data_IF_845131180171
#
_entry.id   IF_845131180171
#
_cell.length_a   1.000
_cell.length_b   1.000
_cell.length_c   1.000
_cell.angle_alpha   90.00
_cell.angle_beta   90.00
_cell.angle_gamma   90.00
#
_symmetry.space_group_name_H-M   'P 1'
#
loop_
_entity.id
_entity.type
_entity.pdbx_description
1 polymer ?
#
# COMPACT_ATOMS: atom_id res chain seq x y z
N UNK A 1 4.37 -13.75 -5.04
CA UNK A 1 2.60 -12.84 -4.77
C UNK A 1 2.40 -11.90 -5.77
N UNK A 2 1.49 -11.50 -6.63
CA UNK A 2 1.23 -10.40 -7.28
C UNK A 2 -0.24 -9.60 -6.77
N UNK A 3 -0.08 -8.20 -6.72
CA UNK A 3 -0.83 -7.23 -6.49
C UNK A 3 -1.37 -6.46 -7.56
N UNK A 4 -2.41 -7.24 -7.75
CA UNK A 4 -2.91 -6.46 -9.08
C UNK A 4 -3.27 -4.71 -8.71
N UNK A 5 -3.89 -4.65 -7.60
CA UNK A 5 -4.74 -3.57 -7.76
C UNK A 5 -4.53 -2.57 -6.27
N UNK A 6 -4.66 -1.51 -5.53
CA UNK A 6 -4.70 -1.05 -4.14
C UNK A 6 -5.78 0.07 -4.26
N UNK A 7 -7.35 -0.21 -3.65
CA UNK A 7 -7.71 0.94 -3.34
C UNK A 7 -7.61 1.59 -1.69
N UNK A 8 -7.44 2.82 -2.00
CA UNK A 8 -7.04 4.09 -0.62
C UNK A 8 -8.26 4.14 -0.67
N UNK A 9 -8.92 4.61 0.43
CA UNK A 9 -10.32 5.37 0.70
C UNK A 9 -10.14 5.78 2.22
N UNK A 10 -10.02 7.13 2.32
CA UNK A 10 -9.71 7.82 3.40
C UNK A 10 -8.93 7.53 3.75
N UNK A 11 -7.45 7.80 3.05
CA UNK A 11 -6.51 7.37 3.71
C UNK A 11 -5.20 8.63 3.52
N UNK A 12 -4.91 9.05 4.59
CA UNK A 12 -3.76 10.41 4.66
C UNK A 12 -4.52 11.06 3.49
N UNK A 13 -3.96 11.64 2.34
CA UNK A 13 -3.99 12.46 1.54
C UNK A 13 -5.19 12.07 0.34
N UNK A 14 -5.16 10.76 0.60
CA UNK A 14 -6.27 9.74 -0.54
C UNK A 14 -7.14 9.62 -0.10
N UNK A 15 -8.24 10.60 -0.33
CA UNK A 15 -9.58 10.60 -0.84
C UNK A 15 -10.03 9.59 -0.82
N UNK A 16 -9.91 8.73 -2.88
CA UNK A 16 -10.47 7.83 -2.99
C UNK A 16 -9.39 7.64 -4.46
N UNK A 17 -8.41 6.50 -4.00
CA UNK A 17 -7.32 6.26 -5.04
C UNK A 17 -7.48 4.96 -5.44
N UNK A 18 -7.70 4.39 -6.63
CA UNK A 18 -7.27 3.66 -7.43
C UNK A 18 -5.77 3.41 -8.09
N UNK A 19 -5.11 2.95 -7.36
CA UNK A 19 -3.68 2.03 -8.03
C UNK A 19 -3.67 0.67 -8.77
N UNK A 20 -3.71 0.51 -10.05
CA UNK A 20 -3.32 -0.54 -10.51
C UNK A 20 -2.03 -1.12 -10.61
N UNK A 21 -1.36 -2.05 -10.65
CA UNK A 21 -0.01 -2.38 -10.40
C UNK A 21 0.43 -3.52 -11.85
N UNK A 22 1.28 -3.01 -12.47
CA UNK A 22 1.96 -3.85 -13.26
C UNK A 22 2.24 -5.09 -12.74
N UNK A 23 2.69 -6.28 -13.41
CA UNK A 23 2.94 -7.77 -13.02
C UNK A 23 4.68 -6.91 -12.93
N UNK A 24 5.22 -6.59 -13.87
CA UNK A 24 7.01 -6.26 -13.77
C UNK A 24 7.02 -5.09 -12.90
N UNK A 25 6.72 -4.15 -13.38
CA UNK A 25 7.43 -2.69 -12.92
C UNK A 25 6.45 -1.96 -12.67
N UNK A 26 5.73 -1.03 -11.16
CA UNK A 26 5.10 0.07 -11.45
C UNK A 26 5.79 1.26 -11.31
N UNK A 27 5.98 2.38 -11.63
CA UNK A 27 6.47 3.69 -11.33
C UNK A 27 5.56 4.90 -10.92
N UNK A 28 5.47 5.62 -9.61
CA UNK A 28 4.47 6.48 -9.06
C UNK A 28 5.07 7.56 -9.06
N UNK A 29 4.47 8.08 -9.96
CA UNK A 29 5.55 9.82 -10.32
C UNK A 29 4.10 10.81 -9.89
N UNK A 30 4.86 11.67 -9.67
CA UNK A 30 4.38 13.36 -9.04
C UNK A 30 4.75 14.11 -8.80
N UNK A 31 4.10 14.77 -7.74
CA UNK A 31 4.73 16.62 -6.85
C UNK A 31 4.83 15.88 -5.43
N UNK A 32 6.18 16.67 -4.92
CA UNK A 32 6.16 16.44 -3.38
C UNK A 32 5.22 16.67 -2.79
N UNK A 33 4.51 15.69 -1.52
CA UNK A 33 3.56 15.62 -0.57
C UNK A 33 2.39 15.22 -1.35
N UNK A 34 2.74 14.96 -3.17
CA UNK A 34 1.22 14.47 -3.60
C UNK A 34 0.37 12.97 -3.19
N UNK A 35 0.94 12.80 -1.91
CA UNK A 35 0.62 11.06 -1.70
C UNK A 35 1.25 10.02 -1.94
N UNK A 36 2.59 9.88 -2.71
CA UNK A 36 2.89 8.80 -3.40
C UNK A 36 3.84 8.35 -2.08
N UNK A 37 3.95 8.63 -0.72
CA UNK A 37 4.92 7.65 0.11
C UNK A 37 3.08 7.44 0.73
N UNK A 38 1.89 7.69 0.54
CA UNK A 38 0.96 7.28 1.81
C UNK A 38 0.62 6.00 0.98
N UNK A 39 0.67 5.94 -0.36
CA UNK A 39 0.52 4.60 -1.04
C UNK A 39 1.34 3.50 -0.74
N UNK A 40 3.26 3.97 -0.37
CA UNK A 40 3.68 2.95 -0.38
C UNK A 40 3.57 2.48 1.15
N UNK A 41 3.04 3.82 2.53
CA UNK A 41 2.79 2.95 3.81
C UNK A 41 1.40 2.22 3.59
N UNK A 42 0.43 2.64 3.04
CA UNK A 42 -0.56 1.80 2.76
C UNK A 42 -0.50 0.07 2.31
N UNK A 43 0.47 0.14 1.56
CA UNK A 43 1.44 -1.17 0.81
C UNK A 43 1.84 -2.04 1.89
N UNK A 44 2.60 -1.13 3.12
CA UNK A 44 3.00 -1.61 4.28
C UNK A 44 2.25 -2.27 5.50
N UNK A 45 1.15 -1.64 5.10
CA UNK A 45 0.38 -2.03 5.84
C UNK A 45 -0.39 -3.59 5.74
N UNK A 46 -0.27 -3.81 4.45
CA UNK A 46 -1.70 -4.58 4.01
C UNK A 46 -0.65 -5.72 3.71
N UNK A 47 0.87 -5.95 3.07
CA UNK A 47 1.27 -6.95 2.93
C UNK A 47 2.27 -7.04 4.14
N UNK A 48 2.61 -8.03 3.63
CA UNK A 48 3.46 -9.22 4.81
C UNK A 48 5.03 -8.59 4.65
N UNK A 49 5.85 -7.99 5.92
CA UNK A 49 7.14 -7.61 5.57
C UNK A 49 7.78 -8.13 4.77
N UNK A 50 8.68 -7.77 3.89
CA UNK A 50 9.57 -8.93 2.98
C UNK A 50 10.76 -9.28 3.82
N UNK A 51 11.25 -8.18 5.32
CA UNK A 51 12.04 -8.94 5.71
C UNK A 51 11.82 -9.63 7.02
N UNK A 52 10.36 -10.20 6.98
CA UNK A 52 10.15 -11.35 7.89
C UNK A 52 10.05 -10.55 9.23
N UNK A 53 11.07 -9.29 9.81
CA UNK A 53 10.52 -8.72 10.34
C UNK A 53 9.04 -7.50 11.00
N UNK A 54 8.96 -8.11 11.84
CA UNK A 54 6.98 -7.20 12.01
C UNK A 54 8.34 -5.54 12.38
N UNK A 55 7.35 -4.76 11.71
CA UNK A 55 7.54 -3.56 12.02
C UNK A 55 6.78 -2.80 13.04
N UNK A 56 6.82 -1.58 13.69
CA UNK A 56 5.87 -1.18 14.27
C UNK A 56 4.20 -0.58 13.43
N UNK A 57 4.08 -1.03 12.56
CA UNK A 57 3.20 -0.91 11.90
C UNK A 57 1.77 -2.10 11.56
N UNK A 58 3.13 -2.87 11.82
CA UNK A 58 2.39 -4.57 11.96
C UNK A 58 2.04 -4.82 13.07
N UNK A 59 0.87 -4.08 13.97
CA UNK A 59 0.26 -4.44 15.36
C UNK A 59 -0.21 -5.78 14.70
N UNK A 60 -0.11 -6.82 15.34
CA UNK A 60 -0.96 -8.18 15.28
C UNK A 60 -2.11 -7.70 15.56
N UNK A 61 -2.85 -7.99 14.00
CA UNK A 61 -4.48 -8.48 14.06
C UNK A 61 -5.07 -8.14 12.88
N UNK A 62 -4.91 -7.14 11.91
CA UNK A 62 -5.12 -7.33 10.35
C UNK A 62 -4.78 -8.11 9.21
N UNK A 63 -4.90 -9.30 9.38
CA UNK A 63 -5.37 -10.03 8.67
C UNK A 63 -6.08 -9.73 7.56
N UNK A 64 -6.15 -8.63 6.63
CA UNK A 64 -7.32 -8.78 5.93
C UNK A 64 -7.07 -9.81 4.84
N UNK A 65 -8.20 -10.53 5.46
CA UNK A 65 -8.56 -11.50 4.16
C UNK A 65 -8.71 -10.74 3.00
N UNK A 66 -8.43 -10.86 1.76
CA UNK A 66 -8.63 -10.75 0.77
C UNK A 66 -9.65 -11.31 0.20
N UNK A 67 -11.27 -11.03 0.41
CA UNK A 67 -12.29 -11.58 0.02
C UNK A 67 -12.89 -10.38 -1.76
#
# INVERSE_FOLDING_TARGET
MFLSQLLLQRFRSCRDTVVKFAPDLTVVVGENAAGKSAIVDALRLVTFPASGRQSAWFSGGVCCMIR
#
